data_IF_327328821440
#
_entry.id   IF_327328821440
#
_cell.length_a   1.000
_cell.length_b   1.000
_cell.length_c   1.000
_cell.angle_alpha   90.00
_cell.angle_beta   90.00
_cell.angle_gamma   90.00
#
_symmetry.space_group_name_H-M   'P 1'
#
loop_
_entity.id
_entity.type
_entity.pdbx_description
1 polymer ?
#
# COMPACT_ATOMS: atom_id res chain seq x y z
N UNK A 1 -9.33 2.74 9.68
CA UNK A 1 -8.23 2.15 8.93
C UNK A 1 -6.77 2.69 9.56
N UNK A 2 -6.99 4.02 9.36
CA UNK A 2 -5.47 4.76 9.51
C UNK A 2 -5.97 4.45 11.13
N UNK A 3 -6.96 5.18 11.93
CA UNK A 3 -6.44 4.78 13.27
C UNK A 3 -6.15 3.97 13.58
N UNK A 4 -6.39 2.87 13.40
CA UNK A 4 -5.79 0.90 13.47
C UNK A 4 -4.36 1.21 13.43
N UNK A 5 -3.80 1.47 11.96
CA UNK A 5 -2.31 1.55 11.69
C UNK A 5 -1.55 2.23 12.48
N UNK A 6 -2.30 3.70 12.81
CA UNK A 6 -1.35 4.75 13.83
C UNK A 6 -1.08 3.85 14.80
N UNK A 7 -2.17 3.61 15.79
CA UNK A 7 -1.95 3.03 17.07
C UNK A 7 -0.64 1.25 16.97
N UNK A 8 -0.91 1.14 16.33
CA UNK A 8 -0.41 0.01 15.23
C UNK A 8 1.71 0.41 15.85
N UNK A 9 1.40 1.30 14.90
CA UNK A 9 2.92 2.30 14.38
C UNK A 9 3.34 3.21 15.96
N UNK A 10 3.11 3.63 16.36
CA UNK A 10 2.98 4.26 18.03
C UNK A 10 3.72 2.51 18.81
N UNK A 11 3.19 1.65 18.63
CA UNK A 11 4.18 0.59 19.30
C UNK A 11 4.81 -0.14 18.73
N UNK A 12 5.31 0.28 17.43
CA UNK A 12 6.63 -0.14 16.95
C UNK A 12 7.55 1.16 17.19
N UNK A 13 7.35 2.18 17.23
CA UNK A 13 7.69 3.70 17.72
C UNK A 13 8.13 3.21 19.15
N UNK A 14 7.35 2.88 19.78
CA UNK A 14 8.30 2.50 21.47
C UNK A 14 9.06 1.33 21.44
N UNK A 15 8.60 0.09 20.92
CA UNK A 15 9.92 -0.58 20.62
C UNK A 15 11.39 -0.11 19.76
N UNK A 16 11.15 0.65 18.72
CA UNK A 16 12.42 1.35 18.08
C UNK A 16 13.27 2.08 18.99
N UNK A 17 12.01 2.91 19.88
CA UNK A 17 13.40 3.67 20.79
C UNK A 17 13.86 3.30 22.07
N UNK A 18 13.04 2.03 22.72
CA UNK A 18 13.84 1.26 23.23
C UNK A 18 15.06 0.65 22.92
N UNK A 19 15.20 -0.19 22.12
CA UNK A 19 16.49 -1.00 21.00
C UNK A 19 17.32 0.05 20.55
N UNK A 20 16.78 1.27 19.83
CA UNK A 20 17.85 1.70 19.01
C UNK A 20 17.83 3.39 19.59
N UNK A 21 17.05 3.45 20.35
CA UNK A 21 17.04 5.23 21.28
C UNK A 21 16.89 6.13 20.37
N UNK A 22 15.68 5.86 19.17
CA UNK A 22 14.87 6.60 18.47
C UNK A 22 14.36 5.75 17.85
N UNK A 23 12.68 6.43 17.63
CA UNK A 23 11.59 6.11 16.59
C UNK A 23 12.66 6.02 15.06
N UNK A 24 12.35 5.02 14.31
CA UNK A 24 12.46 4.87 12.60
C UNK A 24 11.97 6.09 12.01
N UNK A 25 12.65 6.95 11.23
CA UNK A 25 12.36 7.99 10.42
C UNK A 25 11.42 7.61 9.48
N UNK A 26 10.86 8.52 8.53
CA UNK A 26 10.13 7.90 7.50
C UNK A 26 11.00 7.55 6.14
N UNK A 27 12.13 7.82 5.87
CA UNK A 27 12.92 7.03 5.19
C UNK A 27 12.90 5.39 5.35
N UNK A 28 13.56 5.24 6.37
CA UNK A 28 13.37 3.77 7.23
C UNK A 28 12.25 3.04 7.40
N UNK A 29 10.87 3.96 7.81
CA UNK A 29 10.24 3.19 6.94
C UNK A 29 9.29 2.80 5.91
N UNK A 30 9.92 3.92 4.61
CA UNK A 30 9.50 3.62 3.26
C UNK A 30 10.45 2.45 3.09
N UNK A 31 11.75 2.07 3.17
CA UNK A 31 12.67 1.03 3.06
C UNK A 31 11.87 -0.14 3.53
N UNK A 32 11.62 -0.16 5.06
CA UNK A 32 10.48 -1.29 5.50
C UNK A 32 9.43 -1.70 4.14
N UNK A 33 8.74 -0.61 4.08
CA UNK A 33 7.74 -0.85 2.86
C UNK A 33 8.33 -1.88 1.56
N UNK A 34 9.49 -1.28 1.13
CA UNK A 34 10.31 -1.82 -0.11
C UNK A 34 10.15 -3.38 -0.05
N UNK A 35 10.42 -3.82 1.82
CA UNK A 35 10.49 -5.05 1.73
C UNK A 35 9.61 -5.64 1.46
N UNK A 36 8.42 -5.28 1.99
CA UNK A 36 6.80 -5.85 2.17
C UNK A 36 6.69 -5.98 0.97
N UNK A 37 7.02 -5.15 -0.16
CA UNK A 37 6.81 -4.99 -1.25
C UNK A 37 7.04 -6.25 -1.86
N UNK A 38 8.25 -6.58 -1.77
CA UNK A 38 9.10 -7.64 -2.30
C UNK A 38 8.92 -9.05 -2.11
N UNK A 39 8.00 -8.99 -0.73
CA UNK A 39 7.69 -10.26 -0.24
C UNK A 39 6.36 -10.37 -0.69
N UNK A 40 5.74 -9.38 -1.04
CA UNK A 40 4.40 -9.86 -2.19
C UNK A 40 4.57 -10.18 -3.29
N UNK A 41 5.46 -9.42 -4.08
CA UNK A 41 5.91 -10.07 -5.17
C UNK A 41 6.17 -11.28 -5.26
N UNK A 42 6.61 -11.62 -4.44
CA UNK A 42 7.13 -13.51 -4.17
C UNK A 42 5.73 -14.43 -4.13
N UNK A 43 4.84 -13.72 -3.53
CA UNK A 43 3.73 -14.63 -3.60
C UNK A 43 2.44 -14.52 -4.46
N UNK A 44 3.24 -12.99 -5.35
CA UNK A 44 2.05 -12.94 -6.84
C UNK A 44 2.79 -13.85 -7.47
N UNK A 45 3.95 -14.39 -7.81
CA UNK A 45 4.76 -15.49 -8.63
C UNK A 45 4.33 -16.55 -8.33
N UNK A 46 4.24 -17.00 -6.91
CA UNK A 46 3.49 -18.17 -6.63
C UNK A 46 2.56 -17.99 -6.91
N UNK A 47 1.12 -17.22 -7.06
CA UNK A 47 -0.07 -17.46 -7.39
C UNK A 47 -0.54 -17.71 -9.00
N UNK A 48 0.54 -17.10 -10.08
CA UNK A 48 0.88 -17.53 -11.07
C UNK A 48 1.32 -18.65 -11.49
N UNK A 49 2.00 -19.31 -9.79
CA UNK A 49 2.43 -21.01 -10.82
C UNK A 49 3.94 -20.59 -11.06
N UNK A 50 4.94 -19.79 -10.58
CA UNK A 50 6.41 -19.58 -10.77
C UNK A 50 6.88 -20.14 -9.75
N UNK A 51 6.19 -20.07 -8.16
CA UNK A 51 7.25 -20.65 -6.92
C UNK A 51 5.67 -20.74 -5.94
N UNK A 52 5.19 -22.40 -6.37
CA UNK A 52 4.26 -22.37 -5.67
C UNK A 52 4.61 -23.11 -4.35
N UNK A 53 3.75 -22.62 -3.30
CA UNK A 53 3.92 -23.09 -1.64
C UNK A 53 1.89 -23.54 -1.48
N UNK A 54 2.05 -24.31 -0.55
CA UNK A 54 0.58 -24.57 0.68
C UNK A 54 -0.17 -23.47 0.75
N UNK A 55 0.35 -22.70 1.77
CA UNK A 55 -0.15 -21.61 2.17
C UNK A 55 -0.33 -20.27 1.43
N UNK A 56 -0.27 -20.06 -0.15
CA UNK A 56 0.05 -19.27 -1.12
C UNK A 56 -1.23 -17.66 -0.46
N UNK A 57 -2.48 -18.02 -0.39
CA UNK A 57 -3.47 -17.39 0.00
C UNK A 57 -3.81 -17.00 0.83
N UNK A 58 -3.10 -17.62 2.30
CA UNK A 58 -3.44 -16.39 3.65
C UNK A 58 -2.20 -16.00 3.76
N UNK A 59 -0.90 -16.79 3.56
CA UNK A 59 0.43 -15.40 2.62
C UNK A 59 0.22 -14.23 2.11
N UNK A 60 -0.53 -14.62 0.99
CA UNK A 60 -0.96 -13.17 0.12
C UNK A 60 -1.57 -11.96 0.82
N UNK A 61 -2.87 -12.66 1.71
CA UNK A 61 -3.29 -11.68 2.16
C UNK A 61 -2.88 -10.81 3.28
N UNK A 62 -1.68 -11.17 4.37
CA UNK A 62 -0.73 -11.20 5.14
C UNK A 62 -0.30 -9.66 4.19
N UNK A 63 0.67 -9.94 3.23
CA UNK A 63 1.67 -9.07 2.86
C UNK A 63 1.25 -7.80 1.84
N UNK A 64 -0.06 -8.30 1.32
CA UNK A 64 -1.58 -7.03 1.02
C UNK A 64 -1.53 -6.42 2.68
N UNK A 65 -2.05 -6.70 3.62
CA UNK A 65 -2.27 -5.87 4.76
C UNK A 65 -1.33 -4.99 5.41
N UNK A 66 0.28 -5.81 5.17
CA UNK A 66 1.36 -4.80 5.93
C UNK A 66 1.52 -3.82 4.59
N UNK A 67 1.63 -4.44 3.52
CA UNK A 67 1.99 -3.57 2.58
C UNK A 67 0.65 -2.07 2.27
N UNK A 68 -0.28 -2.15 2.79
CA UNK A 68 -1.41 -1.34 3.00
C UNK A 68 -1.14 -0.42 4.50
N UNK A 69 -0.59 -1.18 5.47
CA UNK A 69 -0.11 -0.50 6.76
C UNK A 69 0.64 0.37 6.35
N UNK A 70 1.82 -0.30 6.03
CA UNK A 70 3.09 0.59 5.35
C UNK A 70 2.29 2.23 4.52
N UNK A 71 1.79 1.83 3.49
CA UNK A 71 0.95 2.82 3.11
C UNK A 71 0.40 4.13 3.74
N UNK A 72 -0.50 3.63 4.97
CA UNK A 72 -1.52 4.49 5.52
C UNK A 72 -0.78 4.83 6.35
N UNK A 73 0.79 3.90 7.26
CA UNK A 73 1.52 4.59 8.04
C UNK A 73 2.33 6.04 7.45
N UNK A 74 2.93 5.97 6.16
CA UNK A 74 3.81 7.21 5.49
C UNK A 74 2.47 8.17 5.58
N UNK A 75 1.43 7.91 4.82
CA UNK A 75 -0.04 8.94 4.95
C UNK A 75 -0.17 9.32 6.14
N UNK A 76 0.19 9.36 7.55
CA UNK A 76 -0.01 9.62 8.44
C UNK A 76 1.53 10.57 8.88
N UNK A 77 2.56 9.71 8.61
CA UNK A 77 3.86 10.74 8.82
C UNK A 77 3.93 12.00 7.87
N UNK A 78 3.52 12.06 6.99
CA UNK A 78 2.95 13.32 5.70
C UNK A 78 1.92 13.96 6.18
N UNK A 79 1.16 13.68 7.08
CA UNK A 79 0.32 14.72 6.91
C UNK A 79 -1.25 14.54 6.07
N UNK A 80 -1.47 13.17 5.27
CA UNK A 80 -1.66 12.99 4.11
C UNK A 80 -3.17 12.52 4.11
N UNK A 81 -4.29 13.12 4.14
CA UNK A 81 -5.70 12.69 4.15
C UNK A 81 -5.73 11.24 2.73
N UNK A 82 -5.43 10.38 3.00
CA UNK A 82 -5.08 8.74 1.98
C UNK A 82 -6.89 8.80 1.31
N UNK A 83 -7.55 9.37 2.36
CA UNK A 83 -9.16 8.95 1.88
C UNK A 83 -9.31 9.71 1.01
N UNK A 84 -9.27 10.73 1.22
CA UNK A 84 -9.69 11.66 0.32
C UNK A 84 -8.98 11.47 -0.81
N UNK A 85 -7.48 11.47 -0.85
CA UNK A 85 -6.79 11.53 -1.77
C UNK A 85 -6.63 10.68 -2.75
N UNK A 86 -7.41 9.23 -1.99
CA UNK A 86 -7.52 8.30 -3.18
C UNK A 86 -8.98 8.08 -4.08
N UNK A 87 -10.04 8.75 -3.29
CA UNK A 87 -11.48 9.23 -3.29
C UNK A 87 -11.00 10.04 -5.28
N UNK A 88 -10.69 11.24 -5.26
CA UNK A 88 -10.29 12.07 -5.78
C UNK A 88 -9.60 11.75 -6.93
N UNK A 89 -8.54 10.68 -7.09
CA UNK A 89 -7.78 9.86 -7.68
C UNK A 89 -8.80 9.24 -8.69
N UNK A 90 -9.12 8.27 -8.26
CA UNK A 90 -10.04 7.48 -8.70
C UNK A 90 -10.94 8.05 -9.45
N UNK A 91 -11.88 9.06 -9.36
CA UNK A 91 -12.63 9.62 -9.75
C UNK A 91 -12.03 10.44 -11.15
N UNK A 92 -11.07 10.95 -10.79
CA UNK A 92 -10.21 11.65 -11.78
C UNK A 92 -9.94 10.54 -13.13
N UNK A 93 -9.64 9.72 -12.87
CA UNK A 93 -9.19 8.51 -13.42
C UNK A 93 -10.44 7.65 -14.30
N UNK A 94 -11.59 7.46 -13.45
CA UNK A 94 -12.80 7.16 -13.85
C UNK A 94 -13.78 8.32 -15.23
N UNK A 95 -12.96 9.40 -14.79
CA UNK A 95 -13.69 10.36 -15.99
C UNK A 95 -12.63 10.92 -17.40
N UNK A 96 -11.17 10.05 -16.71
CA UNK A 96 -10.59 10.58 -18.23
C UNK A 96 -10.47 9.20 -19.07
N UNK A 97 -10.92 8.05 -18.27
CA UNK A 97 -11.60 6.77 -19.47
C UNK A 97 -12.23 7.06 -19.96
N UNK A 98 -13.61 7.57 -19.80
CA UNK A 98 -14.59 8.04 -20.11
C UNK A 98 -14.59 9.22 -21.08
N UNK A 99 -13.78 9.83 -21.00
CA UNK A 99 -13.40 10.96 -22.02
C UNK A 99 -12.88 10.57 -23.03
N UNK A 100 -11.99 9.62 -23.26
CA UNK A 100 -11.36 8.39 -23.80
C UNK A 100 -12.20 7.69 -24.96
N UNK A 101 -12.97 7.24 -24.36
CA UNK A 101 -14.16 6.33 -24.87
C UNK A 101 -15.38 7.21 -25.70
N UNK A 102 -15.78 8.62 -25.38
CA UNK A 102 -15.97 9.26 -25.89
C UNK A 102 -15.88 10.12 -27.23
N UNK A 103 -14.89 10.51 -27.07
CA UNK A 103 -14.07 11.02 -28.27
C UNK A 103 -13.39 9.74 -29.26
N UNK A 104 -13.35 8.68 -28.96
CA UNK A 104 -12.99 7.11 -29.85
C UNK A 104 -14.27 6.96 -30.56
N UNK A 105 -15.17 7.49 -29.83
CA UNK A 105 -16.77 6.62 -30.50
C UNK A 105 -17.28 7.75 -31.46
N UNK A 106 -16.88 9.00 -31.32
CA UNK A 106 -17.22 10.09 -32.39
C UNK A 106 -16.75 10.05 -33.83
N UNK A 107 -15.24 9.30 -34.23
CA UNK A 107 -14.86 9.40 -35.54
C UNK A 107 -15.00 8.22 -36.09
N UNK A 108 -15.96 7.44 -36.01
CA UNK A 108 -16.60 6.18 -36.80
C UNK A 108 -18.04 6.07 -37.23
N UNK A 109 -18.89 7.19 -37.41
CA UNK A 109 -20.21 7.47 -37.79
C UNK A 109 -20.28 8.61 -38.69
#
# INVERSE_FOLDING_TARGET
MQATARAVRAKYAQVESEQYGRSWTAEEIMLGFLGDVGDLAKLVQGKAGVRPRDDLDDALAHELADCLWAVLTLADTYGVDLETAFADTMQALAQQLDDVRDTGGRAGG
#
